data_IF_845863864895
#
_entry.id   IF_845863864895
#
_cell.length_a   1.000
_cell.length_b   1.000
_cell.length_c   1.000
_cell.angle_alpha   90.00
_cell.angle_beta   90.00
_cell.angle_gamma   90.00
#
_symmetry.space_group_name_H-M   'P 1'
#
loop_
_entity.id
_entity.type
_entity.pdbx_description
1 polymer ?
#
# COMPACT_ATOMS: atom_id res chain seq x y z
N UNK A 1 -58.96 28.02 0.82
CA UNK A 1 -57.34 27.91 0.73
C UNK A 1 -57.13 27.25 1.93
N UNK A 2 -56.44 26.03 1.69
CA UNK A 2 -56.25 24.96 2.32
C UNK A 2 -54.96 24.44 1.81
N UNK A 3 -53.56 24.89 2.52
CA UNK A 3 -52.53 25.34 2.47
C UNK A 3 -51.64 23.23 3.14
N UNK A 4 -51.24 22.14 2.06
CA UNK A 4 -51.28 20.70 2.44
C UNK A 4 -49.39 21.09 2.37
N UNK A 5 -49.01 21.27 3.50
CA UNK A 5 -47.57 21.24 3.06
C UNK A 5 -46.60 20.16 3.25
N UNK A 6 -46.19 19.73 2.11
CA UNK A 6 -45.22 18.60 1.76
C UNK A 6 -43.83 19.03 2.62
N UNK A 7 -43.57 17.65 3.48
CA UNK A 7 -42.73 17.29 4.21
C UNK A 7 -41.80 16.19 3.25
N UNK A 8 -41.41 16.55 2.83
CA UNK A 8 -39.95 15.36 1.89
C UNK A 8 -38.90 15.29 3.01
N UNK A 9 -38.56 14.20 3.60
CA UNK A 9 -37.50 13.87 4.61
C UNK A 9 -36.32 13.35 3.86
N UNK A 10 -35.38 13.91 3.36
CA UNK A 10 -34.42 13.13 2.63
C UNK A 10 -33.36 11.92 3.76
N UNK A 11 -33.58 10.64 3.81
CA UNK A 11 -32.45 10.20 4.29
C UNK A 11 -31.45 9.69 3.70
N UNK A 12 -30.41 10.59 4.11
CA UNK A 12 -28.77 10.39 3.39
C UNK A 12 -28.24 9.60 4.59
N UNK A 13 -28.27 7.97 3.73
CA UNK A 13 -27.74 7.01 4.38
C UNK A 13 -26.09 7.06 4.54
N UNK A 14 -25.35 7.38 5.33
CA UNK A 14 -24.17 7.69 5.03
C UNK A 14 -23.77 5.89 5.43
N UNK A 15 -23.12 5.64 4.57
CA UNK A 15 -22.02 4.33 4.77
C UNK A 15 -20.90 4.57 5.08
N UNK A 16 -20.45 4.31 6.32
CA UNK A 16 -19.38 4.13 7.04
C UNK A 16 -18.63 3.01 6.56
N UNK A 17 -17.87 2.61 5.29
CA UNK A 17 -16.99 1.36 5.09
C UNK A 17 -15.86 1.63 5.72
N UNK A 18 -15.87 0.69 7.14
CA UNK A 18 -14.72 1.03 7.78
C UNK A 18 -13.65 -0.42 6.98
N UNK A 19 -13.35 0.43 5.83
CA UNK A 19 -12.90 -1.05 5.31
C UNK A 19 -11.03 -1.16 5.66
N UNK A 20 -11.54 -2.23 6.45
CA UNK A 20 -10.63 -3.41 6.18
C UNK A 20 -9.74 -3.25 4.89
N UNK A 21 -8.57 -2.62 4.44
CA UNK A 21 -8.29 -2.61 3.62
C UNK A 21 -7.82 -4.24 3.36
N UNK A 22 -7.99 -4.73 2.11
CA UNK A 22 -7.41 -6.24 1.72
C UNK A 22 -5.69 -5.92 1.61
N UNK A 23 -5.05 -6.36 2.10
CA UNK A 23 -3.92 -6.69 2.00
C UNK A 23 -3.90 -6.95 0.72
N UNK A 24 -2.61 -6.35 -0.52
CA UNK A 24 -2.47 -6.29 -1.55
C UNK A 24 -1.19 -8.03 -1.90
N UNK A 25 -1.55 -8.09 -0.77
CA UNK A 25 -0.50 -9.71 -1.17
C UNK A 25 0.43 -10.23 -2.24
N UNK A 26 0.79 -9.03 -2.74
CA UNK A 26 1.46 -8.99 -4.09
C UNK A 26 2.76 -10.50 -4.27
N UNK A 27 3.57 -10.47 -2.97
CA UNK A 27 4.17 -11.82 -3.12
C UNK A 27 3.14 -13.02 -3.57
N UNK A 28 2.59 -13.75 -3.32
CA UNK A 28 1.91 -14.63 -3.87
C UNK A 28 2.08 -14.61 -5.62
N UNK A 29 2.30 -13.77 -6.25
CA UNK A 29 3.10 -14.19 -7.63
C UNK A 29 3.78 -13.54 -8.28
N UNK A 30 4.51 -12.57 -6.92
CA UNK A 30 5.52 -12.36 -7.52
C UNK A 30 7.12 -12.95 -7.05
N UNK A 31 8.21 -12.45 -7.58
CA UNK A 31 9.46 -13.00 -7.46
C UNK A 31 10.83 -12.36 -7.56
N UNK A 32 11.52 -12.58 -7.22
CA UNK A 32 13.16 -11.84 -7.23
C UNK A 32 12.74 -10.42 -6.35
N UNK A 33 12.25 -10.38 -5.20
CA UNK A 33 11.87 -8.65 -5.37
C UNK A 33 12.50 -8.16 -4.47
N UNK A 34 13.27 -6.76 -4.45
CA UNK A 34 14.33 -6.46 -3.68
C UNK A 34 14.14 -4.85 -3.41
N UNK A 35 14.76 -4.03 -2.45
CA UNK A 35 14.40 -2.63 -2.69
C UNK A 35 15.93 -2.21 -3.54
N UNK A 36 15.57 -1.10 -4.26
CA UNK A 36 16.60 -0.16 -4.30
C UNK A 36 16.40 1.38 -4.58
N UNK A 37 17.36 1.93 -3.82
CA UNK A 37 17.65 3.50 -3.37
C UNK A 37 16.61 3.95 -2.84
N UNK A 38 16.80 3.61 -1.43
CA UNK A 38 15.79 3.13 -0.86
C UNK A 38 14.31 3.16 -0.36
N UNK A 39 13.50 3.20 -1.84
CA UNK A 39 11.91 3.31 -2.01
C UNK A 39 11.66 2.93 -3.18
N UNK A 40 12.32 2.17 -4.02
CA UNK A 40 11.86 1.70 -5.15
C UNK A 40 11.78 0.08 -4.76
N UNK A 41 10.92 -0.60 -5.36
CA UNK A 41 10.15 -2.19 -5.10
C UNK A 41 10.65 -2.83 -6.01
N UNK A 42 11.48 -3.40 -7.01
CA UNK A 42 11.19 -4.10 -8.22
C UNK A 42 10.81 -5.16 -7.79
N UNK A 43 9.59 -5.87 -8.85
CA UNK A 43 9.69 -7.25 -8.41
C UNK A 43 9.34 -7.76 -10.20
N UNK A 44 9.54 -9.10 -10.03
CA UNK A 44 9.11 -10.37 -11.54
C UNK A 44 7.80 -11.05 -11.46
N UNK A 45 6.30 -10.26 -11.53
CA UNK A 45 5.05 -10.70 -11.26
C UNK A 45 5.01 -11.58 -12.34
N UNK A 46 3.65 -12.30 -11.99
CA UNK A 46 2.49 -13.33 -12.82
C UNK A 46 1.71 -11.79 -13.68
N UNK A 47 1.57 -12.13 -14.57
CA UNK A 47 0.80 -10.83 -15.57
C UNK A 47 -0.73 -11.36 -15.50
N UNK A 48 -1.08 -12.83 -15.27
CA UNK A 48 -2.55 -13.37 -14.76
C UNK A 48 -3.03 -13.96 -16.22
N UNK A 49 -2.16 -13.97 -17.19
CA UNK A 49 -2.50 -15.00 -18.49
C UNK A 49 -1.09 -16.00 -18.89
N UNK A 50 -0.55 -16.71 -17.58
CA UNK A 50 0.78 -17.18 -17.35
C UNK A 50 2.54 -16.69 -17.91
N UNK A 51 2.25 -15.50 -18.12
CA UNK A 51 3.52 -14.87 -18.19
C UNK A 51 3.95 -13.93 -16.96
N UNK A 52 5.25 -13.12 -17.36
CA UNK A 52 5.71 -12.56 -16.31
C UNK A 52 6.11 -11.32 -16.36
N UNK A 53 6.07 -10.20 -15.67
CA UNK A 53 6.49 -8.69 -15.94
C UNK A 53 6.84 -8.08 -14.82
N UNK A 54 8.71 -7.84 -14.88
CA UNK A 54 9.41 -7.06 -14.31
C UNK A 54 8.68 -5.42 -14.23
N UNK A 55 8.67 -5.43 -12.68
CA UNK A 55 7.50 -3.98 -12.80
C UNK A 55 8.62 -3.47 -11.53
N UNK A 56 8.61 -2.26 -11.13
CA UNK A 56 8.96 -1.03 -9.91
C UNK A 56 7.73 -0.45 -9.60
N UNK A 57 7.94 -0.31 -8.29
CA UNK A 57 6.78 0.81 -7.68
C UNK A 57 7.46 1.68 -6.90
N UNK A 58 7.07 3.20 -6.66
CA UNK A 58 7.70 4.10 -5.71
C UNK A 58 6.90 3.60 -4.37
N UNK A 59 7.63 2.90 -3.17
CA UNK A 59 6.70 2.51 -2.21
C UNK A 59 6.67 3.66 -1.44
N UNK A 60 7.05 5.01 -1.61
CA UNK A 60 6.61 6.21 -1.47
C UNK A 60 5.08 6.72 -0.97
N UNK A 61 4.84 6.14 -2.73
CA UNK A 61 3.11 6.25 -2.91
C UNK A 61 2.36 5.30 -1.71
N UNK A 62 2.98 4.32 -1.37
CA UNK A 62 1.78 3.11 -0.50
C UNK A 62 2.08 3.53 1.23
N UNK A 63 3.63 3.54 1.66
CA UNK A 63 4.12 3.57 2.44
C UNK A 63 4.34 5.00 3.37
N UNK A 64 3.74 4.99 4.04
CA UNK A 64 3.87 6.19 5.50
C UNK A 64 4.60 5.93 6.89
N UNK A 65 5.57 6.77 7.50
CA UNK A 65 5.72 6.96 8.35
C UNK A 65 4.80 7.61 9.49
N UNK A 66 4.57 6.73 10.69
CA UNK A 66 4.42 6.69 11.48
C UNK A 66 4.79 7.54 13.09
N UNK A 67 6.22 7.61 12.85
CA UNK A 67 6.89 8.10 14.18
C UNK A 67 7.72 6.88 14.54
N UNK A 68 6.94 5.66 14.84
CA UNK A 68 7.65 4.42 14.97
C UNK A 68 7.86 3.48 14.30
N UNK A 69 6.47 3.46 13.63
CA UNK A 69 6.29 2.50 12.71
C UNK A 69 5.79 3.01 11.20
N UNK A 70 6.14 1.68 10.07
CA UNK A 70 6.04 1.85 8.75
C UNK A 70 4.42 1.61 8.55
N UNK A 71 3.28 2.08 7.96
CA UNK A 71 1.64 1.84 7.87
C UNK A 71 1.69 1.69 6.53
N UNK A 72 0.86 1.11 5.94
CA UNK A 72 0.08 1.57 4.17
C UNK A 72 -0.69 2.83 4.81
N UNK A 73 -0.24 3.83 3.66
CA UNK A 73 -0.84 5.16 3.92
C UNK A 73 -0.57 5.17 2.48
N UNK A 74 -1.50 6.28 1.67
CA UNK A 74 -1.27 6.65 0.29
C UNK A 74 -0.36 8.26 0.29
N UNK A 75 0.51 8.15 -0.58
CA UNK A 75 1.31 9.42 -0.63
C UNK A 75 1.83 9.50 0.68
N UNK A 76 2.45 8.38 1.83
CA UNK A 76 2.93 8.53 2.98
C UNK A 76 4.46 9.01 3.23
N UNK A 77 5.37 8.84 2.40
CA UNK A 77 6.49 9.81 1.75
C UNK A 77 7.34 9.20 2.70
N UNK A 78 7.07 7.62 3.27
CA UNK A 78 8.13 7.23 4.42
C UNK A 78 9.61 7.37 4.40
N UNK A 79 10.55 7.54 3.09
CA UNK A 79 11.69 7.42 2.98
C UNK A 79 12.26 8.77 3.54
N UNK A 80 11.34 10.00 3.78
CA UNK A 80 11.72 11.39 3.95
C UNK A 80 12.45 11.43 5.76
N UNK A 81 11.85 10.50 6.42
CA UNK A 81 12.47 9.93 8.06
C UNK A 81 12.56 8.79 7.78
N UNK A 82 13.43 8.25 6.93
CA UNK A 82 13.64 6.51 7.01
C UNK A 82 14.75 6.40 5.73
N UNK A 83 15.84 5.84 6.17
CA UNK A 83 17.26 5.36 5.04
C UNK A 83 17.37 3.99 4.81
N UNK A 84 18.53 3.44 4.54
CA UNK A 84 18.57 1.66 4.68
C UNK A 84 17.98 0.91 4.91
N UNK A 85 16.76 1.10 3.40
CA UNK A 85 16.03 0.31 3.36
C UNK A 85 16.27 -1.12 2.28
N UNK A 86 15.37 -2.34 3.34
CA UNK A 86 15.90 -3.62 2.55
C UNK A 86 14.88 -4.63 2.79
N UNK A 87 14.91 -5.51 1.82
CA UNK A 87 13.89 -6.91 2.29
C UNK A 87 14.94 -7.23 3.74
N UNK A 88 14.47 -7.60 4.80
CA UNK A 88 15.32 -8.21 5.40
C UNK A 88 14.26 -9.58 5.55
N UNK A 89 13.37 -10.07 5.42
CA UNK A 89 12.57 -11.53 5.16
C UNK A 89 11.55 -11.41 4.97
N UNK A 90 11.28 -13.04 3.84
CA UNK A 90 9.84 -13.13 3.38
C UNK A 90 9.83 -11.27 2.65
N UNK A 91 8.20 -10.82 3.29
CA UNK A 91 8.28 -9.62 2.53
C UNK A 91 8.11 -8.59 3.51
N UNK A 92 9.12 -8.67 4.27
CA UNK A 92 9.27 -7.93 5.35
C UNK A 92 10.16 -6.89 5.01
N UNK A 93 10.33 -5.76 4.94
CA UNK A 93 11.01 -4.51 4.57
C UNK A 93 11.35 -4.15 6.12
N UNK A 94 12.93 -4.03 5.98
CA UNK A 94 12.98 -2.73 7.39
C UNK A 94 13.52 -1.96 7.29
N UNK A 95 13.39 -0.49 7.53
CA UNK A 95 14.30 0.76 7.02
C UNK A 95 15.53 1.11 8.64
N UNK A 96 15.91 1.89 8.64
CA UNK A 96 16.59 2.83 9.86
C UNK A 96 15.44 4.38 9.49
N UNK A 97 14.60 4.12 10.77
CA UNK A 97 14.16 5.32 10.98
C UNK A 97 13.95 6.07 12.26
N UNK A 98 14.68 7.78 11.83
CA UNK A 98 15.03 8.44 13.34
C UNK A 98 16.18 7.56 14.09
N UNK A 99 16.27 7.64 15.73
CA UNK A 99 16.94 6.31 16.38
C UNK A 99 16.83 4.89 16.92
N UNK A 100 15.49 4.41 15.42
CA UNK A 100 14.81 2.61 15.19
C UNK A 100 14.83 2.47 14.46
N UNK A 101 14.28 0.95 14.09
CA UNK A 101 13.80 0.25 13.13
C UNK A 101 12.55 1.07 12.44
N UNK A 102 12.45 1.27 11.63
CA UNK A 102 10.30 1.06 10.86
C UNK A 102 10.87 -0.66 10.31
N UNK A 103 9.34 -1.00 10.46
CA UNK A 103 9.00 -2.36 9.55
C UNK A 103 7.76 -2.58 9.04
N UNK A 104 8.00 -2.91 7.60
CA UNK A 104 6.64 -2.43 7.13
C UNK A 104 6.77 -4.19 6.35
N UNK A 105 5.33 -4.69 6.42
CA UNK A 105 5.17 -5.52 5.74
C UNK A 105 4.36 -5.44 3.91
N UNK A 106 5.24 -5.61 3.11
CA UNK A 106 4.92 -4.96 1.58
C UNK A 106 3.48 -5.82 0.99
N UNK A 107 3.82 -7.34 1.67
CA UNK A 107 1.71 -7.49 0.90
C UNK A 107 0.74 -6.89 1.75
N UNK A 108 1.14 -6.18 3.11
CA UNK A 108 0.02 -5.62 3.49
C UNK A 108 -0.55 -4.32 2.59
N UNK A 109 0.54 -3.86 2.21
CA UNK A 109 0.69 -2.06 1.32
C UNK A 109 0.64 -2.34 -0.50
N UNK A 110 1.27 -3.70 -0.81
CA UNK A 110 1.60 -3.82 -2.31
C UNK A 110 0.80 -4.99 -2.97
N UNK A 111 0.17 -4.21 -4.28
CA UNK A 111 -0.66 -5.51 -4.80
C UNK A 111 0.42 -5.75 -6.31
N UNK A 112 -0.21 -7.22 -6.57
CA UNK A 112 0.05 -6.83 -8.30
C UNK A 112 -1.17 -6.90 -8.53
N UNK A 113 -0.86 -6.40 -10.26
CA UNK A 113 -2.10 -5.64 -10.76
C UNK A 113 -1.37 -6.07 -12.28
N UNK A 114 -1.94 -7.72 -12.93
CA UNK A 114 -1.17 -7.94 -13.89
C UNK A 114 -0.29 -7.57 -14.18
N UNK A 115 0.79 -8.07 -13.36
CA UNK A 115 2.37 -7.98 -13.53
C UNK A 115 3.11 -6.11 -13.29
N UNK A 116 1.71 -5.57 -13.08
CA UNK A 116 2.84 -4.40 -12.46
C UNK A 116 2.43 -3.88 -11.26
N UNK A 117 3.55 -3.64 -10.41
CA UNK A 117 3.18 -3.79 -8.95
C UNK A 117 2.29 -1.97 -8.52
N UNK A 118 1.49 -2.16 -7.84
CA UNK A 118 0.69 -1.15 -6.75
C UNK A 118 0.52 -1.05 -5.97
N UNK A 119 -0.15 0.14 -5.15
CA UNK A 119 -0.52 -0.15 -4.21
C UNK A 119 -1.54 -0.66 -3.82
N UNK A 120 -2.11 -1.93 -2.24
CA UNK A 120 -3.31 -2.01 -2.24
C UNK A 120 -4.45 -1.51 -2.81
#
# INVERSE_FOLDING_TARGET
MHFATLFATLSTAIFAASGVQAAGNFAASCSNYYVQGNNFLWATCGDGRGGKTTSSLNLNACIGNDGRNLVCRANGNYATGCSACLIHTGTYMRCQCGSGSGIADLNECVANRNGLLACA
#
